data_IF_164597152778
#
_entry.id   IF_164597152778
#
_cell.length_a   1.000
_cell.length_b   1.000
_cell.length_c   1.000
_cell.angle_alpha   90.00
_cell.angle_beta   90.00
_cell.angle_gamma   90.00
#
_symmetry.space_group_name_H-M   'P 1'
#
loop_
_entity.id
_entity.type
_entity.pdbx_description
1 polymer ?
#
# COMPACT_ATOMS: atom_id res chain seq x y z
N UNK A 1 22.25 23.99 37.43
CA UNK A 1 21.07 23.73 37.46
C UNK A 1 21.15 23.06 36.54
N UNK A 2 21.12 21.57 36.99
CA UNK A 2 22.06 20.68 35.92
C UNK A 2 20.64 19.33 36.01
N UNK A 3 19.67 18.87 35.51
CA UNK A 3 19.21 18.36 35.68
C UNK A 3 19.08 16.87 34.77
N UNK A 4 19.81 15.80 34.95
CA UNK A 4 19.64 14.64 35.02
C UNK A 4 19.39 13.79 33.24
N UNK A 5 20.35 13.52 32.87
CA UNK A 5 20.64 12.62 31.98
C UNK A 5 20.23 11.06 32.74
N UNK A 6 19.34 10.27 32.99
CA UNK A 6 19.05 8.69 33.26
C UNK A 6 19.35 7.51 31.51
N UNK A 7 20.44 7.26 31.57
CA UNK A 7 20.41 6.29 30.31
C UNK A 7 19.74 5.32 31.08
N UNK A 8 18.63 4.66 31.01
CA UNK A 8 18.00 3.75 30.59
C UNK A 8 18.99 2.64 29.27
N UNK A 9 19.79 1.64 30.01
CA UNK A 9 20.57 0.79 29.42
C UNK A 9 19.70 -0.76 29.26
N UNK A 10 18.99 -0.53 28.24
CA UNK A 10 18.27 -2.20 28.52
C UNK A 10 19.06 -2.89 27.90
N UNK A 11 19.25 -3.97 28.21
CA UNK A 11 20.23 -5.23 28.30
C UNK A 11 19.35 -6.56 27.86
N UNK A 12 19.25 -6.50 26.72
CA UNK A 12 18.00 -7.31 26.15
C UNK A 12 19.20 -8.66 26.14
N UNK A 13 18.69 -9.96 26.25
CA UNK A 13 19.31 -11.42 26.83
C UNK A 13 19.71 -11.94 25.04
N UNK A 14 20.93 -12.46 25.03
CA UNK A 14 21.49 -12.77 23.48
C UNK A 14 20.18 -14.03 23.11
N UNK A 15 19.36 -14.42 22.24
CA UNK A 15 18.61 -15.68 22.10
C UNK A 15 19.56 -16.28 20.82
N UNK A 16 20.08 -17.26 21.22
CA UNK A 16 20.58 -18.81 20.83
C UNK A 16 19.79 -19.12 19.95
N UNK A 17 20.40 -18.65 18.78
CA UNK A 17 19.63 -19.10 17.50
C UNK A 17 20.13 -20.59 17.09
N UNK A 18 19.76 -21.75 17.37
CA UNK A 18 20.35 -23.30 16.88
C UNK A 18 19.68 -23.15 15.79
N UNK A 19 20.70 -23.17 14.80
CA UNK A 19 20.49 -23.84 13.44
C UNK A 19 20.66 -24.97 13.39
N UNK A 20 19.47 -25.96 13.10
CA UNK A 20 19.45 -27.32 12.90
C UNK A 20 19.70 -27.73 11.09
N UNK A 21 21.01 -27.95 11.22
CA UNK A 21 20.92 -28.41 9.24
C UNK A 21 21.17 -29.68 9.37
N UNK A 22 19.54 -30.26 8.61
CA UNK A 22 19.25 -31.60 8.15
C UNK A 22 20.05 -31.73 7.25
N UNK A 23 21.09 -32.31 7.30
CA UNK A 23 22.08 -33.18 6.50
C UNK A 23 21.53 -34.15 5.87
N UNK A 24 20.79 -34.23 4.92
CA UNK A 24 20.10 -35.48 3.80
C UNK A 24 20.39 -35.25 2.45
N UNK A 25 21.00 -35.75 1.44
CA UNK A 25 21.85 -37.03 1.51
C UNK A 25 22.49 -36.99 0.07
N UNK A 26 23.69 -37.54 0.05
CA UNK A 26 24.24 -37.80 -1.35
C UNK A 26 23.41 -38.34 -2.71
N UNK A 27 22.71 -38.33 -3.36
CA UNK A 27 22.55 -39.70 -4.42
C UNK A 27 23.58 -39.10 -6.07
N UNK A 28 24.44 -38.91 -6.36
CA UNK A 28 25.50 -39.21 -7.83
C UNK A 28 24.76 -40.11 -8.15
N UNK A 29 24.03 -39.64 -9.53
CA UNK A 29 23.69 -40.25 -10.61
C UNK A 29 23.52 -39.63 -12.02
N UNK A 30 25.25 -40.01 -12.80
CA UNK A 30 25.81 -39.08 -14.25
C UNK A 30 24.63 -40.61 -14.61
N UNK A 31 24.11 -39.49 -15.86
CA UNK A 31 23.56 -40.42 -17.64
C UNK A 31 23.55 -38.82 -18.38
N UNK A 32 24.36 -38.94 -19.12
CA UNK A 32 24.51 -38.52 -20.46
C UNK A 32 23.13 -39.60 -21.65
N UNK A 33 22.42 -38.39 -22.21
CA UNK A 33 22.05 -38.99 -23.56
C UNK A 33 20.70 -38.54 -23.92
N UNK A 34 20.59 -37.45 -25.07
CA UNK A 34 20.49 -37.04 -26.43
C UNK A 34 18.41 -37.02 -26.06
N UNK A 35 18.46 -36.06 -27.44
CA UNK A 35 17.03 -35.70 -27.38
C UNK A 35 15.85 -36.99 -27.80
N UNK A 36 14.85 -36.43 -28.16
CA UNK A 36 13.28 -36.48 -29.36
C UNK A 36 12.13 -36.34 -28.29
N UNK A 37 11.63 -35.90 -29.20
CA UNK A 37 9.90 -35.36 -28.98
C UNK A 37 9.10 -36.28 -28.31
N UNK A 38 7.74 -35.68 -28.21
CA UNK A 38 6.32 -36.08 -28.37
C UNK A 38 5.65 -36.47 -26.93
N UNK A 39 4.77 -35.87 -26.62
CA UNK A 39 3.23 -35.70 -26.06
C UNK A 39 3.11 -37.50 -25.39
N UNK A 40 2.65 -37.23 -23.97
CA UNK A 40 1.31 -38.04 -23.65
C UNK A 40 0.97 -37.13 -22.53
N UNK A 41 -0.26 -37.09 -21.67
CA UNK A 41 -0.97 -36.99 -20.81
C UNK A 41 -0.73 -38.30 -20.11
N UNK A 42 -0.57 -37.88 -18.83
CA UNK A 42 -1.05 -38.79 -17.75
C UNK A 42 -1.63 -38.59 -16.14
N UNK A 43 -2.82 -38.91 -16.00
CA UNK A 43 -3.31 -37.73 -14.59
C UNK A 43 -3.45 -39.00 -13.58
N UNK A 44 -2.35 -38.57 -12.35
CA UNK A 44 -2.47 -39.30 -10.92
C UNK A 44 -3.56 -38.63 -10.47
N UNK A 45 -4.39 -38.97 -10.01
CA UNK A 45 -5.18 -38.90 -8.81
C UNK A 45 -4.36 -39.47 -7.57
N UNK A 46 -4.28 -38.69 -6.52
CA UNK A 46 -3.67 -39.18 -5.51
C UNK A 46 -4.37 -39.09 -4.27
N UNK A 47 -5.43 -39.97 -3.45
CA UNK A 47 -6.12 -39.62 -2.70
C UNK A 47 -5.73 -39.44 -1.49
N UNK A 48 -6.55 -38.94 -0.49
CA UNK A 48 -6.19 -38.59 0.96
C UNK A 48 -5.06 -39.13 2.25
N UNK A 49 -4.77 -38.66 3.11
CA UNK A 49 -4.48 -39.29 4.50
C UNK A 49 -5.14 -37.97 5.50
N UNK A 50 -5.96 -37.94 5.67
CA UNK A 50 -6.64 -36.76 7.22
C UNK A 50 -6.18 -36.87 8.14
N UNK A 51 -5.29 -36.80 9.46
CA UNK A 51 -4.71 -36.78 10.56
C UNK A 51 -5.60 -36.26 11.23
N UNK A 52 -6.66 -36.15 11.95
CA UNK A 52 -6.96 -35.95 13.31
C UNK A 52 -6.33 -35.91 14.42
N UNK A 53 -5.68 -34.88 15.03
CA UNK A 53 -5.28 -35.04 16.57
C UNK A 53 -6.52 -33.81 17.47
N UNK A 54 -6.72 -34.59 18.14
CA UNK A 54 -7.76 -33.90 19.01
C UNK A 54 -6.91 -33.91 20.28
N UNK A 55 -6.90 -32.97 20.69
CA UNK A 55 -6.09 -32.47 22.48
C UNK A 55 -7.23 -31.44 23.52
N UNK A 56 -6.81 -31.64 23.99
CA UNK A 56 -8.24 -31.89 25.16
C UNK A 56 -8.10 -30.77 26.28
N UNK A 57 -9.17 -29.83 26.54
CA UNK A 57 -9.29 -29.47 27.91
C UNK A 57 -8.27 -28.22 28.94
N UNK A 58 -8.55 -27.22 28.63
CA UNK A 58 -8.05 -26.95 30.34
C UNK A 58 -9.51 -25.70 30.49
N UNK A 59 -10.69 -26.04 30.87
CA UNK A 59 -11.53 -24.59 31.71
C UNK A 59 -11.02 -23.97 32.84
N UNK A 60 -10.92 -22.67 32.62
CA UNK A 60 -10.60 -21.88 34.33
C UNK A 60 -12.08 -20.75 34.68
N UNK A 61 -12.89 -21.15 35.10
CA UNK A 61 -13.95 -20.85 35.72
C UNK A 61 -13.46 -19.59 36.66
N UNK A 62 -13.61 -18.53 36.65
CA UNK A 62 -13.48 -17.91 38.01
C UNK A 62 -14.81 -16.56 37.91
N UNK A 63 -15.65 -16.70 39.38
CA UNK A 63 -16.64 -16.01 39.32
C UNK A 63 -16.35 -14.26 39.93
N UNK A 64 -16.33 -13.49 38.77
CA UNK A 64 -15.94 -12.03 39.18
C UNK A 64 -17.20 -11.19 39.64
N UNK A 65 -17.68 -10.92 40.80
CA UNK A 65 -18.53 -10.02 41.42
C UNK A 65 -18.64 -8.59 41.08
N UNK A 66 -19.59 -8.09 40.65
CA UNK A 66 -20.16 -6.51 41.18
C UNK A 66 -18.85 -5.45 40.89
N UNK A 67 -20.00 -4.47 40.21
CA UNK A 67 -20.77 -3.50 40.40
C UNK A 67 -21.16 -2.77 39.79
N UNK A 68 -22.57 -2.39 40.31
CA UNK A 68 -23.10 -1.43 39.55
C UNK A 68 -23.09 -0.38 40.34
N UNK A 69 -23.53 0.76 39.41
CA UNK A 69 -23.40 2.37 39.67
C UNK A 69 -24.38 2.95 38.55
N UNK A 70 -25.13 2.96 38.72
CA UNK A 70 -26.86 4.07 38.67
C UNK A 70 -25.71 5.62 38.65
N UNK A 71 -26.64 6.18 37.72
CA UNK A 71 -26.94 7.54 37.99
C UNK A 71 -27.44 8.46 36.51
N UNK A 72 -28.70 8.35 36.77
CA UNK A 72 -29.52 9.30 35.82
C UNK A 72 -28.75 10.67 35.74
N UNK A 73 -28.79 11.21 34.64
CA UNK A 73 -29.17 12.63 34.48
C UNK A 73 -29.71 12.76 33.28
N UNK A 74 -30.98 13.18 32.88
CA UNK A 74 -31.74 13.85 32.43
C UNK A 74 -31.60 15.05 32.38
N UNK A 75 -30.90 15.87 31.17
CA UNK A 75 -31.49 17.16 31.03
C UNK A 75 -31.18 17.59 29.51
N UNK A 76 -32.92 17.90 29.26
CA UNK A 76 -32.90 19.07 28.20
C UNK A 76 -32.74 19.31 26.80
N UNK A 77 -33.04 19.40 25.88
CA UNK A 77 -33.68 19.79 24.65
C UNK A 77 -32.63 20.75 24.37
N UNK A 78 -32.00 21.40 23.55
CA UNK A 78 -32.01 22.69 23.03
C UNK A 78 -32.06 22.56 21.42
N UNK A 79 -33.01 22.52 20.57
CA UNK A 79 -33.16 22.92 19.08
C UNK A 79 -32.32 24.07 18.69
N UNK A 80 -31.72 24.29 17.70
CA UNK A 80 -30.93 25.68 17.29
C UNK A 80 -30.87 24.97 15.60
N UNK A 81 -31.80 24.94 14.96
CA UNK A 81 -31.74 25.17 13.58
C UNK A 81 -31.21 26.42 13.11
N UNK A 82 -30.17 26.25 12.69
CA UNK A 82 -29.19 27.29 11.67
C UNK A 82 -29.64 27.19 10.72
N UNK A 83 -30.63 27.97 10.01
CA UNK A 83 -30.73 27.88 8.11
C UNK A 83 -29.48 28.57 7.87
N UNK A 84 -28.99 28.44 7.28
CA UNK A 84 -28.00 28.84 6.10
C UNK A 84 -28.55 29.09 4.68
N UNK A 85 -28.94 30.59 4.17
CA UNK A 85 -29.63 31.21 3.21
C UNK A 85 -28.35 30.36 2.07
N UNK A 86 -29.06 30.12 1.01
CA UNK A 86 -28.32 29.69 -0.23
C UNK A 86 -28.66 30.98 -0.93
N UNK A 87 -27.17 31.51 -1.56
CA UNK A 87 -26.60 32.59 -2.09
C UNK A 87 -26.21 31.78 -3.38
N UNK A 88 -27.34 32.05 -4.07
CA UNK A 88 -27.23 31.99 -5.75
C UNK A 88 -26.74 33.07 -6.39
N UNK A 89 -25.27 32.52 -6.88
CA UNK A 89 -24.50 33.58 -7.81
C UNK A 89 -24.91 33.38 -9.15
N UNK A 90 -25.62 33.70 -10.19
CA UNK A 90 -25.96 33.53 -11.33
C UNK A 90 -24.71 34.75 -12.25
N UNK A 91 -23.69 33.61 -12.50
CA UNK A 91 -22.68 34.51 -13.22
C UNK A 91 -23.19 34.80 -15.27
N UNK A 92 -23.15 35.91 -15.19
CA UNK A 92 -23.68 36.06 -16.46
C UNK A 92 -23.01 35.46 -17.88
N UNK A 93 -23.81 35.38 -18.90
CA UNK A 93 -23.02 34.57 -20.25
C UNK A 93 -22.83 35.87 -20.89
N UNK A 94 -21.30 36.23 -20.59
CA UNK A 94 -20.79 36.91 -21.97
C UNK A 94 -20.46 36.49 -23.08
N UNK A 95 -21.11 36.66 -23.90
CA UNK A 95 -20.48 36.08 -25.49
C UNK A 95 -20.11 36.98 -25.92
N UNK A 96 -18.70 36.68 -26.11
CA UNK A 96 -17.54 37.63 -26.95
C UNK A 96 -17.08 36.87 -28.30
N UNK A 97 -17.60 37.06 -29.53
CA UNK A 97 -17.51 37.54 -30.70
C UNK A 97 -16.44 38.62 -30.98
N UNK A 98 -14.78 37.94 -31.38
CA UNK A 98 -14.12 38.74 -31.99
C UNK A 98 -13.48 37.66 -33.34
N UNK A 99 -13.85 37.97 -34.47
CA UNK A 99 -13.13 38.02 -35.48
C UNK A 99 -11.80 38.45 -35.45
N UNK A 100 -10.78 37.78 -36.44
CA UNK A 100 -9.83 37.88 -37.16
C UNK A 100 -8.95 39.16 -36.98
N UNK A 101 -7.12 38.60 -36.70
CA UNK A 101 -6.86 39.07 -37.90
C UNK A 101 -5.18 38.57 -37.01
N UNK A 102 -4.40 37.86 -37.99
CA UNK A 102 -3.15 37.41 -38.18
C UNK A 102 -1.73 38.32 -37.17
N UNK A 103 -0.78 37.61 -37.37
CA UNK A 103 1.01 37.37 -37.58
C UNK A 103 1.35 38.89 -36.71
N UNK A 104 1.91 38.48 -35.49
CA UNK A 104 3.17 39.02 -34.81
C UNK A 104 3.74 37.88 -34.04
N UNK A 105 4.93 37.38 -34.87
CA UNK A 105 6.44 36.31 -34.52
C UNK A 105 6.92 37.12 -32.81
N UNK A 106 7.26 36.39 -32.16
CA UNK A 106 7.72 37.33 -30.47
C UNK A 106 8.17 35.66 -30.12
N UNK A 107 9.39 36.10 -29.97
CA UNK A 107 10.46 34.84 -29.79
C UNK A 107 10.89 35.01 -28.51
N UNK A 108 10.03 34.77 -27.44
CA UNK A 108 10.02 35.53 -25.85
C UNK A 108 10.54 33.71 -25.69
N UNK A 109 11.66 33.39 -24.99
CA UNK A 109 12.10 32.68 -24.72
C UNK A 109 11.55 31.87 -23.75
N UNK A 110 10.81 30.80 -23.77
CA UNK A 110 10.27 30.07 -22.79
C UNK A 110 12.23 29.61 -21.75
N UNK A 111 11.47 30.22 -20.64
CA UNK A 111 11.84 29.64 -19.28
C UNK A 111 11.54 28.35 -19.11
N UNK A 112 12.38 27.32 -20.18
CA UNK A 112 12.18 25.66 -19.77
C UNK A 112 12.67 25.54 -18.14
N UNK A 113 11.85 25.57 -17.39
CA UNK A 113 12.63 24.94 -15.69
C UNK A 113 12.35 23.17 -16.01
N UNK A 114 13.14 22.74 -15.99
CA UNK A 114 13.62 21.51 -16.66
C UNK A 114 13.19 20.98 -15.10
N UNK A 115 11.62 20.90 -15.31
CA UNK A 115 11.19 19.72 -13.77
C UNK A 115 12.17 18.22 -14.59
N UNK A 116 13.35 18.08 -13.37
CA UNK A 116 13.90 16.74 -14.43
C UNK A 116 13.29 15.55 -14.61
N UNK A 117 13.32 15.37 -15.85
CA UNK A 117 12.65 14.34 -16.47
C UNK A 117 12.17 12.95 -15.48
N UNK A 118 10.77 13.19 -14.94
CA UNK A 118 10.03 11.88 -13.91
C UNK A 118 10.05 10.88 -15.00
N UNK A 119 10.36 10.71 -16.63
CA UNK A 119 10.20 9.55 -17.45
C UNK A 119 10.41 8.50 -16.85
N UNK A 120 11.26 8.04 -16.10
CA UNK A 120 11.50 6.67 -15.75
C UNK A 120 10.75 5.63 -14.90
N UNK A 121 9.65 6.27 -14.27
CA UNK A 121 9.09 5.85 -13.83
C UNK A 121 7.78 5.17 -14.32
N UNK A 122 7.92 3.49 -14.03
CA UNK A 122 6.43 2.86 -14.65
C UNK A 122 5.39 2.42 -13.42
N UNK A 123 4.41 2.81 -13.66
CA UNK A 123 2.97 2.36 -12.56
C UNK A 123 2.11 0.69 -13.48
N UNK A 124 1.75 0.27 -11.88
CA UNK A 124 0.04 -1.09 -11.93
C UNK A 124 -0.24 -0.91 -10.64
N UNK A 125 -1.28 -1.32 -11.17
CA UNK A 125 -2.12 -1.74 -9.92
C UNK A 125 -2.79 -3.05 -10.27
N UNK A 126 -3.24 -3.54 -9.13
CA UNK A 126 -3.80 -5.00 -9.11
C UNK A 126 -4.95 -4.99 -7.84
N UNK A 127 -6.02 -5.53 -8.18
CA UNK A 127 -6.60 -5.72 -6.79
C UNK A 127 -7.09 -7.22 -6.46
N UNK A 128 -6.77 -7.94 -5.08
CA UNK A 128 -6.54 -8.97 -4.94
C UNK A 128 -8.35 -9.23 -3.98
N UNK A 129 -9.28 -10.38 -4.35
CA UNK A 129 -10.47 -10.37 -3.52
C UNK A 129 -9.84 -11.01 -2.63
N UNK A 130 -10.46 -11.49 -1.51
CA UNK A 130 -10.14 -12.45 -0.37
C UNK A 130 -11.13 -12.34 1.12
N UNK A 131 -10.50 -12.77 2.12
CA UNK A 131 -10.92 -12.68 3.64
C UNK A 131 -10.94 -10.90 3.70
N UNK A 132 -10.11 -10.31 3.37
CA UNK A 132 -9.69 -8.89 3.07
C UNK A 132 -9.33 -8.63 1.83
N UNK A 133 -10.26 -7.79 0.78
CA UNK A 133 -10.06 -7.05 -0.46
C UNK A 133 -8.64 -6.41 -0.31
N UNK A 134 -7.99 -6.22 -1.18
CA UNK A 134 -6.83 -5.81 -1.52
C UNK A 134 -6.05 -4.80 -2.59
N UNK A 135 -6.12 -3.78 -2.74
CA UNK A 135 -5.47 -2.76 -3.94
C UNK A 135 -3.78 -2.63 -3.52
N UNK A 136 -3.65 -2.94 -4.74
CA UNK A 136 -1.54 -3.30 -4.87
C UNK A 136 -1.59 -1.70 -5.57
N UNK A 137 -0.93 -0.79 -5.33
CA UNK A 137 -0.22 0.44 -6.29
C UNK A 137 1.41 0.41 -6.06
N UNK A 138 1.73 0.02 -7.44
CA UNK A 138 3.47 -0.20 -7.26
C UNK A 138 3.74 0.69 -8.53
N UNK A 139 5.09 1.15 -7.97
CA UNK A 139 5.87 2.23 -8.74
C UNK A 139 7.56 1.35 -8.86
N UNK A 140 7.95 1.36 -10.17
CA UNK A 140 8.67 1.16 -10.70
C UNK A 140 9.89 2.06 -11.36
N UNK A 141 11.01 2.59 -10.14
CA UNK A 141 11.93 3.38 -10.86
C UNK A 141 12.85 3.14 -11.24
N UNK A 142 12.81 2.96 -12.80
CA UNK A 142 14.23 1.99 -13.35
C UNK A 142 15.93 2.69 -13.10
N UNK A 143 15.49 3.99 -13.38
CA UNK A 143 16.83 4.63 -13.20
C UNK A 143 17.51 4.24 -11.95
N UNK A 144 16.69 4.15 -10.44
CA UNK A 144 16.98 3.79 -9.30
C UNK A 144 17.36 2.16 -8.41
N UNK A 145 16.40 1.92 -9.62
CA UNK A 145 16.30 0.22 -9.71
C UNK A 145 15.67 0.24 -8.21
N UNK A 146 14.53 0.64 -8.33
CA UNK A 146 13.83 0.55 -6.50
C UNK A 146 12.34 0.28 -7.29
N UNK A 147 11.03 -0.64 -6.14
CA UNK A 147 9.80 -0.68 -6.06
C UNK A 147 9.14 -0.18 -5.24
N UNK A 148 8.38 0.67 -5.23
CA UNK A 148 7.53 1.53 -4.32
C UNK A 148 6.35 0.42 -4.23
N UNK A 149 5.37 0.12 -3.29
CA UNK A 149 4.33 -0.73 -3.13
C UNK A 149 3.71 0.23 -2.27
N UNK A 150 2.78 0.92 -2.41
CA UNK A 150 1.45 1.19 -1.78
C UNK A 150 0.52 0.14 -1.82
N UNK A 151 -0.27 -0.55 -0.39
CA UNK A 151 -1.07 -1.31 -0.48
C UNK A 151 -2.26 -0.61 0.25
N UNK A 152 -3.70 -0.83 -0.09
CA UNK A 152 -5.05 -0.41 0.22
C UNK A 152 -5.77 -1.88 0.70
N UNK A 153 -6.43 -1.54 1.97
CA UNK A 153 -7.58 -3.08 2.21
C UNK A 153 -8.76 -2.91 2.80
N UNK A 154 -9.80 -3.19 2.38
CA UNK A 154 -11.10 -3.19 2.41
C UNK A 154 -11.66 -4.33 3.10
N UNK A 155 -12.33 -3.99 4.20
CA UNK A 155 -12.63 -2.89 5.18
C UNK A 155 -11.01 -2.62 5.71
N UNK A 156 -11.41 -1.31 5.54
CA UNK A 156 -9.99 -0.54 6.27
C UNK A 156 -10.18 0.34 7.27
N UNK A 157 -9.35 0.59 7.85
CA UNK A 157 -9.59 1.77 9.22
C UNK A 157 -8.64 2.81 8.85
N UNK A 158 -8.70 4.11 8.79
CA UNK A 158 -7.66 5.06 8.72
C UNK A 158 -6.40 4.91 9.80
N UNK A 159 -5.15 4.56 8.96
CA UNK A 159 -4.22 4.47 9.94
C UNK A 159 -3.23 5.42 10.37
N UNK A 160 -2.00 5.04 10.23
CA UNK A 160 -0.79 6.34 10.90
C UNK A 160 -0.57 7.34 9.72
N UNK A 161 -1.22 6.81 8.00
CA UNK A 161 -1.07 7.64 7.07
C UNK A 161 -2.15 8.79 7.16
N UNK A 162 -1.54 9.73 6.52
CA UNK A 162 -2.79 10.85 6.18
C UNK A 162 -2.94 11.22 4.93
N UNK A 163 -2.83 10.08 4.29
CA UNK A 163 -3.24 9.53 3.09
C UNK A 163 -5.16 9.21 2.81
N UNK A 164 -5.85 10.28 2.11
CA UNK A 164 -7.01 10.17 2.19
C UNK A 164 -7.52 8.70 0.96
N UNK A 165 -8.15 7.93 1.47
CA UNK A 165 -8.51 7.34 0.60
C UNK A 165 -10.19 6.91 0.47
N UNK A 166 -10.76 6.30 -0.39
CA UNK A 166 -12.10 5.97 -0.82
C UNK A 166 -12.72 5.17 0.74
N UNK A 167 -14.41 5.61 0.25
CA UNK A 167 -14.99 5.62 2.05
C UNK A 167 -14.79 3.75 2.30
N UNK A 168 -14.43 3.43 3.70
CA UNK A 168 -14.39 2.01 4.04
C UNK A 168 -12.69 1.52 3.88
N UNK A 169 -12.08 2.22 2.52
CA UNK A 169 -10.84 1.68 2.48
C UNK A 169 -9.85 2.21 3.36
N UNK A 170 -8.53 1.33 4.02
CA UNK A 170 -7.95 1.89 4.56
C UNK A 170 -6.16 1.49 3.70
N UNK A 171 -5.16 2.42 4.43
CA UNK A 171 -3.64 2.16 4.05
C UNK A 171 -3.61 0.61 5.19
N UNK A 172 -2.96 -0.24 4.39
CA UNK A 172 -2.42 -1.47 5.03
C UNK A 172 -1.26 -1.90 5.26
N UNK A 173 -0.02 -1.20 4.56
CA UNK A 173 1.28 -0.23 4.62
C UNK A 173 1.30 0.14 3.34
N UNK A 174 2.79 0.49 3.54
CA UNK A 174 3.23 1.06 2.43
C UNK A 174 4.70 0.86 2.56
N UNK A 175 5.69 0.72 1.09
CA UNK A 175 6.98 0.02 1.38
C UNK A 175 8.12 0.33 0.43
N UNK A 176 9.23 0.33 0.03
CA UNK A 176 10.25 0.25 -0.80
C UNK A 176 11.18 -0.81 -0.76
N UNK A 177 11.84 -1.06 -1.97
CA UNK A 177 12.35 -2.74 -2.30
C UNK A 177 13.54 -2.17 -3.14
N UNK A 178 14.70 -2.74 -2.92
CA UNK A 178 15.70 -2.54 -3.67
C UNK A 178 15.79 -3.49 -4.86
N UNK A 179 15.27 -3.73 -5.74
CA UNK A 179 15.33 -4.32 -7.06
C UNK A 179 14.00 -3.55 -7.76
N UNK A 180 14.16 -4.24 -8.80
CA UNK A 180 12.62 -4.08 -9.88
C UNK A 180 11.85 -5.64 -10.38
N UNK A 181 12.51 -6.63 -9.63
CA UNK A 181 12.15 -7.95 -9.70
C UNK A 181 10.69 -7.96 -9.28
N UNK A 182 9.87 -8.73 -9.90
CA UNK A 182 8.95 -9.18 -9.62
C UNK A 182 7.70 -7.45 -9.26
N UNK A 183 7.92 -6.11 -9.43
CA UNK A 183 7.35 -5.02 -9.22
C UNK A 183 5.94 -4.75 -10.13
N UNK A 184 6.14 -4.90 -11.54
CA UNK A 184 4.89 -4.94 -12.34
C UNK A 184 4.08 -6.30 -12.48
N UNK A 185 4.58 -7.14 -11.97
CA UNK A 185 4.04 -8.65 -12.00
C UNK A 185 3.35 -9.01 -10.78
N UNK A 186 3.25 -8.19 -9.66
CA UNK A 186 3.13 -8.24 -8.14
C UNK A 186 3.23 -9.80 -7.80
N UNK A 187 4.94 -10.12 -8.26
CA UNK A 187 5.51 -11.43 -7.82
C UNK A 187 5.71 -10.47 -6.16
N UNK A 188 6.48 -11.10 -5.54
CA UNK A 188 7.01 -10.96 -3.94
C UNK A 188 8.08 -9.75 -4.50
N UNK A 189 8.10 -8.95 -3.67
CA UNK A 189 9.44 -7.77 -3.75
C UNK A 189 10.46 -8.21 -3.49
N UNK A 190 11.33 -7.79 -4.28
CA UNK A 190 12.75 -8.00 -4.18
C UNK A 190 12.85 -7.77 -2.81
N UNK A 191 14.45 -8.57 -1.91
CA UNK A 191 14.32 -8.37 -0.55
C UNK A 191 15.91 -7.49 -0.91
N UNK A 192 16.23 -6.08 -0.15
CA UNK A 192 15.68 -6.18 1.31
C UNK A 192 14.40 -5.19 0.79
N UNK A 193 13.25 -5.31 1.91
CA UNK A 193 12.49 -3.69 1.90
C UNK A 193 12.07 -3.13 3.13
N UNK A 194 12.00 -1.82 3.07
CA UNK A 194 12.00 -0.87 4.04
C UNK A 194 10.32 0.14 4.00
N UNK A 195 9.77 -0.10 4.98
CA UNK A 195 8.65 0.20 5.42
C UNK A 195 8.82 2.00 4.96
N UNK A 196 7.94 2.23 4.75
CA UNK A 196 7.24 3.79 4.88
C UNK A 196 7.08 4.40 6.31
N UNK A 197 7.37 5.55 6.48
CA UNK A 197 7.54 5.80 8.21
C UNK A 197 6.30 6.88 8.36
N UNK A 198 6.01 7.49 7.03
CA UNK A 198 4.44 7.95 7.43
C UNK A 198 4.25 8.46 5.30
N UNK A 199 3.08 9.01 5.54
CA UNK A 199 2.47 9.29 4.27
C UNK A 199 1.68 10.41 3.84
N UNK A 200 1.36 11.09 3.18
CA UNK A 200 0.76 12.14 2.85
C UNK A 200 -0.08 12.13 1.59
N UNK A 201 -1.31 12.60 1.21
CA UNK A 201 -1.34 12.51 0.07
C UNK A 201 -2.94 11.62 -0.30
N UNK A 202 -3.79 11.55 -1.47
CA UNK A 202 -5.22 11.37 -1.80
C UNK A 202 -5.07 9.57 -2.86
N UNK A 203 -5.62 8.88 -2.88
CA UNK A 203 -5.81 7.61 -3.70
C UNK A 203 -7.24 7.88 -4.02
N UNK A 204 -8.07 7.92 -5.05
CA UNK A 204 -9.06 7.98 -5.43
C UNK A 204 -9.48 7.09 -6.87
N UNK A 205 -10.68 6.90 -6.72
CA UNK A 205 -11.54 6.09 -8.03
C UNK A 205 -12.73 6.08 -8.26
N UNK A 206 -13.47 6.24 -9.53
CA UNK A 206 -14.96 6.67 -9.77
C UNK A 206 -16.18 5.64 -9.03
N UNK A 207 -16.27 6.11 -8.03
CA UNK A 207 -18.25 5.84 -7.16
C UNK A 207 -16.87 4.30 -6.36
N UNK A 208 -18.57 4.36 -5.34
CA UNK A 208 -18.07 3.23 -4.50
C UNK A 208 -18.03 1.86 -5.01
N UNK A 209 -16.88 1.61 -5.78
CA UNK A 209 -16.58 0.36 -6.01
C UNK A 209 -16.15 -0.39 -5.32
N UNK A 210 -16.38 -1.48 -4.96
CA UNK A 210 -15.25 -3.03 -4.12
C UNK A 210 -14.24 -3.04 -5.12
N UNK A 211 -13.89 -3.20 -6.44
CA UNK A 211 -13.11 -3.19 -7.57
C UNK A 211 -13.20 -2.27 -8.67
N UNK A 212 -12.32 -1.29 -8.36
CA UNK A 212 -12.07 -0.36 -9.31
C UNK A 212 -11.80 -0.94 -10.44
N UNK A 213 -11.94 -0.20 -11.70
CA UNK A 213 -11.35 -0.53 -12.76
C UNK A 213 -9.94 0.34 -13.34
N UNK A 214 -10.42 1.32 -12.73
CA UNK A 214 -8.98 2.34 -13.25
C UNK A 214 -8.80 3.14 -11.36
N UNK A 215 -7.93 4.05 -11.34
CA UNK A 215 -7.73 4.75 -10.31
C UNK A 215 -6.90 5.74 -9.95
N UNK A 216 -6.43 6.96 -9.51
CA UNK A 216 -5.54 7.96 -9.17
C UNK A 216 -5.25 7.86 -8.14
N UNK A 217 -4.03 8.17 -7.87
CA UNK A 217 -2.67 8.36 -6.89
C UNK A 217 -1.95 9.44 -6.79
N UNK A 218 -1.93 10.37 -6.06
CA UNK A 218 -0.86 11.35 -5.12
C UNK A 218 -0.68 11.46 -4.07
N UNK A 219 0.41 10.43 -3.81
CA UNK A 219 1.00 9.88 -2.37
C UNK A 219 2.61 10.37 -2.40
N UNK A 220 2.70 11.48 -1.47
CA UNK A 220 4.20 11.25 -0.83
C UNK A 220 4.20 10.59 0.40
N UNK A 221 5.95 9.38 0.19
CA UNK A 221 5.69 8.67 1.48
C UNK A 221 6.69 8.79 2.21
N UNK A 222 7.26 9.51 3.54
CA UNK A 222 8.12 9.62 4.05
C UNK A 222 8.83 8.03 4.65
N UNK A 223 10.36 7.82 3.88
CA UNK A 223 10.72 6.80 4.82
C UNK A 223 11.76 7.32 5.41
N UNK A 224 12.19 6.30 6.43
CA UNK A 224 13.67 6.03 7.44
C UNK A 224 14.91 5.84 6.67
N UNK A 225 15.76 6.54 5.64
CA UNK A 225 16.82 6.50 4.80
C UNK A 225 17.83 5.35 6.19
N UNK A 226 17.88 5.89 7.25
CA UNK A 226 18.86 4.98 8.13
C UNK A 226 20.27 5.22 7.54
N UNK A 227 20.73 4.15 7.36
CA UNK A 227 22.30 3.81 7.03
C UNK A 227 22.28 3.28 5.23
N UNK A 228 20.50 3.43 4.64
CA UNK A 228 20.60 2.36 3.81
C UNK A 228 20.66 3.65 2.58
N UNK A 229 21.60 4.09 2.09
CA UNK A 229 22.15 4.70 0.98
C UNK A 229 21.00 4.82 -0.30
N UNK A 230 20.53 3.61 -0.64
CA UNK A 230 19.49 3.22 -1.75
C UNK A 230 17.98 4.11 -1.42
N UNK A 231 17.67 4.18 0.02
CA UNK A 231 16.41 4.33 0.56
C UNK A 231 16.28 6.39 0.27
N UNK A 232 15.66 6.72 -0.25
CA UNK A 232 15.18 8.02 -0.73
C UNK A 232 14.60 8.11 1.08
N UNK A 233 14.66 9.75 1.23
CA UNK A 233 13.98 10.22 2.78
C UNK A 233 12.43 10.78 2.34
N UNK A 234 11.84 10.30 0.77
CA UNK A 234 10.79 10.60 0.16
C UNK A 234 10.99 10.35 -1.34
N UNK A 235 9.25 9.36 -1.28
CA UNK A 235 9.21 8.88 -2.54
C UNK A 235 7.83 9.15 -2.76
N UNK A 236 7.35 9.98 -4.32
CA UNK A 236 6.37 10.05 -4.80
C UNK A 236 5.88 9.53 -5.42
N UNK A 237 4.58 8.73 -5.31
CA UNK A 237 3.61 7.84 -6.56
C UNK A 237 2.39 8.82 -7.10
N UNK A 238 2.45 8.98 -8.42
CA UNK A 238 1.88 10.17 -9.18
C UNK A 238 1.36 9.68 -10.14
N UNK A 239 0.19 9.36 -10.25
CA UNK A 239 -0.60 8.48 -11.55
C UNK A 239 -1.91 8.41 -11.49
N UNK A 240 -2.58 9.10 -13.02
CA UNK A 240 -3.81 9.16 -13.08
C UNK A 240 -4.75 8.53 -13.68
N UNK A 241 -5.07 7.95 -13.98
CA UNK A 241 -6.46 7.10 -14.41
C UNK A 241 -5.82 5.35 -14.52
N UNK A 242 -4.48 5.31 -13.41
CA UNK A 242 -3.70 4.02 -13.44
C UNK A 242 -4.81 2.90 -13.48
N UNK A 243 -5.17 2.08 -14.79
CA UNK A 243 -5.56 0.84 -14.73
C UNK A 243 -5.82 0.05 -13.63
N UNK A 244 -6.19 -0.86 -13.34
CA UNK A 244 -6.37 -2.01 -12.10
C UNK A 244 -7.08 -3.11 -12.85
N UNK A 245 -6.05 -4.02 -12.69
CA UNK A 245 -6.13 -5.68 -12.98
C UNK A 245 -6.50 -6.49 -11.85
N UNK A 246 -7.32 -7.32 -12.32
CA UNK A 246 -8.22 -8.39 -11.25
C UNK A 246 -9.08 -8.32 -10.43
N UNK A 247 -9.76 -6.70 -11.32
CA UNK A 247 -11.36 -7.00 -11.75
C UNK A 247 -11.73 -7.92 -12.86
#
# INVERSE_FOLDING_TARGET
MDYFRAHLRSALPPTLLVLVLAACGDDTAIMTTAATEATTSTSATSAATSTSDSDTTTASTGPGESTSTTADTSTTADTSTTTADATTTTADATTTTTDATDSDTDTGATDSGTTGDVEDAEYAAMFFAGGLDRVFIRKAEKNSGRCTELRLVWPGQAGLYRIDTPPEWGIEFASIADGLDGCLTFDPLAQPVVDAAAGVGVVSWPEQQVCPTTLDVEVTLDFISGDLPWVPMKDTLSATELPVGGC
#
